data_IF_909932641325
#
_entry.id   IF_909932641325
#
_cell.length_a   1.000
_cell.length_b   1.000
_cell.length_c   1.000
_cell.angle_alpha   90.00
_cell.angle_beta   90.00
_cell.angle_gamma   90.00
#
_symmetry.space_group_name_H-M   'P 1'
#
loop_
_entity.id
_entity.type
_entity.pdbx_description
1 polymer ?
#
# COMPACT_ATOMS: atom_id res chain seq x y z
N UNK A 1 10.96 8.96 -24.37
CA UNK A 1 9.37 8.73 -24.54
C UNK A 1 8.87 8.62 -22.98
N UNK A 2 8.58 9.12 -22.20
CA UNK A 2 8.01 9.37 -21.19
C UNK A 2 7.16 7.82 -20.88
N UNK A 3 6.93 7.04 -19.54
CA UNK A 3 5.93 6.48 -19.74
C UNK A 3 4.68 6.77 -19.77
N UNK A 4 3.72 5.64 -20.16
CA UNK A 4 2.38 5.68 -21.17
C UNK A 4 1.87 5.96 -19.78
N UNK A 5 1.69 7.10 -19.25
CA UNK A 5 0.95 7.44 -17.99
C UNK A 5 -0.58 7.20 -18.11
N UNK A 6 -1.10 7.04 -19.43
CA UNK A 6 -2.71 7.23 -19.35
C UNK A 6 -2.86 5.37 -19.27
N UNK A 7 -1.81 4.77 -18.44
CA UNK A 7 -2.19 3.60 -18.10
C UNK A 7 -1.89 3.07 -16.23
N UNK A 8 -0.05 4.01 -16.12
CA UNK A 8 -0.30 4.00 -14.97
C UNK A 8 -1.04 4.38 -14.10
N UNK A 9 -1.69 5.42 -14.53
CA UNK A 9 -3.16 6.34 -13.48
C UNK A 9 -4.27 5.05 -13.48
N UNK A 10 -4.80 4.66 -13.59
CA UNK A 10 -6.39 3.69 -13.65
C UNK A 10 -5.54 2.20 -13.42
N UNK A 11 -4.46 1.93 -13.76
CA UNK A 11 -3.83 0.73 -13.11
C UNK A 11 -3.55 0.95 -11.57
N UNK A 12 -2.51 2.02 -11.05
CA UNK A 12 -2.52 2.55 -9.96
C UNK A 12 -3.65 2.65 -9.17
N UNK A 13 -4.62 3.54 -9.67
CA UNK A 13 -5.76 3.61 -9.16
C UNK A 13 -6.68 2.61 -8.54
N UNK A 14 -7.07 1.70 -9.49
CA UNK A 14 -7.55 0.38 -9.02
C UNK A 14 -6.91 -0.66 -8.13
N UNK A 15 -5.09 -0.74 -8.33
CA UNK A 15 -4.14 -1.73 -7.17
C UNK A 15 -4.83 -0.93 -5.79
N UNK A 16 -4.77 0.84 -5.99
CA UNK A 16 -4.82 0.86 -4.80
C UNK A 16 -5.96 1.00 -3.80
N UNK A 17 -6.89 1.21 -4.99
CA UNK A 17 -8.47 0.86 -4.84
C UNK A 17 -8.35 -0.52 -3.96
N UNK A 18 -8.09 -1.37 -4.49
CA UNK A 18 -8.14 -2.77 -4.03
C UNK A 18 -7.17 -3.14 -2.42
N UNK A 19 -6.18 -2.45 -2.89
CA UNK A 19 -5.14 -2.74 -1.18
C UNK A 19 -5.82 -2.18 0.26
N UNK A 20 -6.23 -0.98 0.08
CA UNK A 20 -7.07 -0.41 0.72
C UNK A 20 -8.55 -0.80 0.93
N UNK A 21 -9.30 -1.33 -0.16
CA UNK A 21 -10.21 -2.06 0.54
C UNK A 21 -9.84 -3.59 1.28
N UNK A 22 -9.14 -4.20 1.07
CA UNK A 22 -8.40 -5.28 1.88
C UNK A 22 -8.13 -4.81 3.21
N UNK A 23 -7.36 -3.98 3.44
CA UNK A 23 -6.54 -3.32 4.27
C UNK A 23 -7.86 -2.85 5.61
N UNK A 24 -8.72 -2.16 5.12
CA UNK A 24 -10.27 -1.96 5.72
C UNK A 24 -10.56 -2.88 7.11
N UNK A 25 -10.74 -4.17 5.65
CA UNK A 25 -11.57 -5.54 5.99
C UNK A 25 -10.68 -6.07 6.72
N UNK A 26 -9.43 -6.47 7.01
CA UNK A 26 -8.65 -6.91 7.95
C UNK A 26 -8.30 -5.72 9.00
N UNK A 27 -8.34 -4.54 9.21
CA UNK A 27 -8.64 -3.90 10.40
C UNK A 27 -9.50 -4.17 10.96
N UNK A 28 -10.96 -4.88 10.10
CA UNK A 28 -11.99 -4.87 11.04
C UNK A 28 -12.32 -6.35 11.39
N UNK A 29 -11.81 -7.38 11.02
CA UNK A 29 -11.73 -8.54 11.37
C UNK A 29 -10.49 -9.07 12.16
N UNK A 30 -9.42 -8.39 11.66
CA UNK A 30 -7.99 -8.76 12.97
C UNK A 30 -8.67 -8.93 14.64
N UNK A 31 -8.99 -8.08 14.66
CA UNK A 31 -8.89 -8.01 16.53
C UNK A 31 -10.11 -7.65 16.86
N UNK A 32 -11.21 -7.56 16.35
CA UNK A 32 -12.41 -7.33 17.09
C UNK A 32 -12.79 -8.01 18.42
N UNK A 33 -13.71 -7.31 19.45
CA UNK A 33 -14.23 -5.98 18.48
C UNK A 33 -13.04 -4.43 18.72
N UNK A 34 -11.78 -4.76 19.01
CA UNK A 34 -11.33 -3.65 19.13
C UNK A 34 -11.05 -3.21 17.42
N UNK A 35 -11.15 -1.83 16.90
CA UNK A 35 -11.04 -0.90 15.91
C UNK A 35 -9.82 -0.90 16.08
N UNK A 36 -9.07 -1.41 14.86
CA UNK A 36 -7.69 -1.30 14.64
C UNK A 36 -7.56 -0.11 13.57
N UNK A 37 -6.56 0.64 13.67
CA UNK A 37 -6.37 1.75 12.87
C UNK A 37 -6.04 1.18 11.47
N UNK A 38 -6.44 1.29 10.33
CA UNK A 38 -6.20 0.53 8.92
C UNK A 38 -4.93 1.59 8.70
N UNK A 39 -4.66 2.82 9.14
CA UNK A 39 -2.80 2.86 8.92
C UNK A 39 -2.20 2.61 9.17
N UNK A 40 -2.13 1.54 10.51
CA UNK A 40 -1.70 0.80 10.85
C UNK A 40 -1.28 -0.76 10.23
N UNK A 41 -2.21 -1.05 9.56
CA UNK A 41 -2.23 -2.31 8.27
C UNK A 41 -2.15 -2.00 7.50
N UNK A 42 -1.76 -0.62 6.92
CA UNK A 42 -1.14 0.10 5.38
C UNK A 42 0.09 0.18 5.49
N UNK A 43 0.90 0.15 7.07
CA UNK A 43 2.12 1.08 7.63
C UNK A 43 2.84 0.00 7.63
N UNK A 44 2.39 -1.18 8.02
CA UNK A 44 2.96 -2.93 7.88
C UNK A 44 3.25 -3.52 6.87
N UNK A 45 2.95 -3.07 5.73
CA UNK A 45 3.47 -3.17 4.23
C UNK A 45 4.17 -2.27 3.85
N UNK A 46 3.68 -0.49 3.49
CA UNK A 46 4.49 0.34 3.41
C UNK A 46 5.98 0.51 3.98
N UNK A 47 6.34 0.20 5.34
CA UNK A 47 7.40 0.56 5.80
C UNK A 47 8.48 -0.53 5.24
N UNK A 48 8.05 -1.55 5.37
CA UNK A 48 9.27 -3.02 4.62
C UNK A 48 9.06 -2.29 3.20
N UNK A 49 8.40 -2.08 2.31
CA UNK A 49 8.30 -1.60 1.30
C UNK A 49 9.04 -0.78 0.83
N UNK A 50 9.22 0.48 1.35
CA UNK A 50 10.21 1.67 1.48
C UNK A 50 11.08 1.19 1.85
N UNK A 51 11.31 0.40 2.93
CA UNK A 51 13.17 0.30 3.56
C UNK A 51 13.36 -0.58 2.16
N UNK A 52 12.87 -1.73 1.76
CA UNK A 52 13.05 -2.17 0.16
C UNK A 52 13.44 -1.06 -0.90
N UNK A 53 12.88 -0.20 -1.49
CA UNK A 53 12.96 0.77 -2.14
C UNK A 53 14.22 2.13 -1.99
N UNK A 54 14.38 1.82 -0.61
CA UNK A 54 15.34 2.91 0.24
C UNK A 54 16.85 1.71 -0.22
N UNK A 55 17.10 1.00 0.43
CA UNK A 55 18.34 -0.36 -0.26
C UNK A 55 18.22 -0.58 -1.67
N UNK A 56 17.43 -0.34 -3.10
CA UNK A 56 17.38 -0.52 -4.06
C UNK A 56 17.97 0.98 -4.94
N UNK A 57 18.01 2.04 -4.29
CA UNK A 57 18.15 3.06 -4.18
C UNK A 57 19.40 3.70 -3.54
N UNK A 58 20.40 2.69 -4.09
CA UNK A 58 21.94 3.08 -3.02
C UNK A 58 22.14 3.85 -4.11
N UNK A 59 22.22 5.24 -3.99
CA UNK A 59 22.91 6.65 -4.22
C UNK A 59 24.17 6.03 -4.80
N UNK A 60 24.74 5.63 -5.52
CA UNK A 60 26.14 5.62 -5.77
C UNK A 60 26.55 7.56 -6.16
#
# INVERSE_FOLDING_TARGET
GGPSHRWLLPASALAGAVFMVASDLLARVALAPVELPVGLVTALVGGPFFLYLLKKRKVT
#
